data_IF_518791965009
#
_entry.id   IF_518791965009
#
_cell.length_a   1.000
_cell.length_b   1.000
_cell.length_c   1.000
_cell.angle_alpha   90.00
_cell.angle_beta   90.00
_cell.angle_gamma   90.00
#
_symmetry.space_group_name_H-M   'P 1'
#
loop_
_entity.id
_entity.type
_entity.pdbx_description
1 polymer ?
#
# COMPACT_ATOMS: atom_id res chain seq x y z
N UNK A 1 -27.39 -2.85 79.38
CA UNK A 1 -27.66 -1.80 78.48
C UNK A 1 -28.06 -2.01 77.16
N UNK A 2 -29.02 -2.30 76.26
CA UNK A 2 -28.87 -2.54 75.11
C UNK A 2 -28.72 -1.37 73.83
N UNK A 3 -28.48 -2.52 72.79
CA UNK A 3 -28.67 -1.42 71.69
C UNK A 3 -27.70 -0.02 71.37
N UNK A 4 -27.06 -0.05 70.36
CA UNK A 4 -26.33 -1.32 69.34
C UNK A 4 -27.44 -0.71 68.57
N UNK A 5 -27.52 -0.69 67.18
CA UNK A 5 -28.06 -1.05 65.52
C UNK A 5 -29.67 0.27 66.09
N UNK A 6 -29.33 1.69 65.30
CA UNK A 6 -30.47 2.14 64.41
C UNK A 6 -30.16 3.54 64.51
N UNK A 7 -28.84 4.02 64.07
CA UNK A 7 -28.34 5.30 63.44
C UNK A 7 -27.76 5.75 62.60
N UNK A 8 -27.14 4.41 61.87
CA UNK A 8 -26.49 4.51 60.65
C UNK A 8 -27.59 3.97 59.33
N UNK A 9 -28.63 4.07 59.58
CA UNK A 9 -29.70 4.07 58.02
C UNK A 9 -30.68 5.40 57.66
N UNK A 10 -30.51 6.44 58.11
CA UNK A 10 -30.66 7.61 57.51
C UNK A 10 -29.29 8.92 57.13
N UNK A 11 -28.51 8.22 57.04
CA UNK A 11 -27.91 8.75 56.05
C UNK A 11 -27.00 8.48 54.54
N UNK A 12 -27.88 7.47 54.10
CA UNK A 12 -27.72 6.73 52.91
C UNK A 12 -28.95 6.74 52.27
N UNK A 13 -29.61 7.63 51.59
CA UNK A 13 -30.63 7.89 51.25
C UNK A 13 -31.18 9.49 50.82
N UNK A 14 -29.86 10.03 50.73
CA UNK A 14 -30.40 11.99 50.07
C UNK A 14 -29.22 11.99 49.14
N UNK A 15 -28.48 10.89 48.43
CA UNK A 15 -27.99 11.21 47.22
C UNK A 15 -28.38 10.49 46.16
N UNK A 16 -29.67 10.64 45.80
CA UNK A 16 -30.17 10.10 44.37
C UNK A 16 -31.37 11.44 44.39
N UNK A 17 -30.96 12.76 43.86
CA UNK A 17 -31.98 13.30 42.62
C UNK A 17 -31.14 15.02 42.88
N UNK A 18 -30.73 14.85 41.40
CA UNK A 18 -30.16 16.60 40.77
C UNK A 18 -29.20 16.38 40.84
N UNK A 19 -28.63 15.67 39.31
CA UNK A 19 -28.24 16.11 37.93
C UNK A 19 -26.89 17.38 37.92
N UNK A 20 -25.76 17.57 37.32
CA UNK A 20 -25.39 18.42 36.57
C UNK A 20 -24.26 18.81 37.41
N UNK A 21 -22.96 17.87 37.44
CA UNK A 21 -21.78 18.45 37.61
C UNK A 21 -21.04 18.12 35.98
N UNK A 22 -20.83 19.45 35.23
CA UNK A 22 -19.63 19.33 34.57
C UNK A 22 -18.62 19.29 34.83
N UNK A 23 -18.79 17.46 34.79
CA UNK A 23 -16.95 17.34 35.28
C UNK A 23 -15.98 17.47 33.43
N UNK A 24 -15.82 18.71 33.43
CA UNK A 24 -14.61 18.88 33.05
C UNK A 24 -13.16 17.71 33.39
N UNK A 25 -13.41 16.42 32.49
CA UNK A 25 -12.11 15.77 32.83
C UNK A 25 -10.59 16.16 32.26
N UNK A 26 -9.77 16.61 33.28
CA UNK A 26 -8.23 17.04 32.77
C UNK A 26 -7.69 16.23 31.23
N UNK A 27 -7.51 16.97 30.88
CA UNK A 27 -6.87 16.54 29.01
C UNK A 27 -5.84 15.73 29.64
N UNK A 28 -6.18 14.16 29.15
CA UNK A 28 -4.83 13.27 29.36
C UNK A 28 -3.82 13.59 28.47
N UNK A 29 -2.84 14.41 28.31
CA UNK A 29 -1.66 13.67 27.20
C UNK A 29 -0.88 13.30 27.98
N UNK A 30 -1.38 11.70 26.86
CA UNK A 30 -0.52 10.68 26.43
C UNK A 30 0.46 10.94 24.95
N UNK A 31 1.81 11.17 25.10
CA UNK A 31 3.10 11.55 23.94
C UNK A 31 3.23 12.70 23.75
N UNK A 32 2.09 13.60 24.10
CA UNK A 32 2.39 14.83 23.06
C UNK A 32 1.33 15.48 22.63
N UNK A 33 -0.10 14.31 22.18
CA UNK A 33 -1.06 14.73 21.83
C UNK A 33 -2.05 15.54 22.50
N UNK A 34 -2.76 16.59 21.58
CA UNK A 34 -3.65 17.49 21.92
C UNK A 34 -4.72 17.38 21.27
N UNK A 35 -5.83 16.90 22.31
CA UNK A 35 -7.35 16.97 22.16
C UNK A 35 -8.31 18.68 22.22
N UNK A 36 -8.51 19.00 20.77
CA UNK A 36 -8.98 20.44 21.18
C UNK A 36 -10.22 20.67 22.20
N UNK A 37 -9.68 21.16 23.66
CA UNK A 37 -11.19 21.52 24.91
C UNK A 37 -12.00 22.17 23.75
N UNK A 38 -13.06 21.61 23.60
CA UNK A 38 -14.10 22.50 23.03
C UNK A 38 -14.16 23.52 21.81
N UNK A 39 -15.25 23.91 21.27
CA UNK A 39 -15.17 24.53 19.85
C UNK A 39 -13.98 24.16 18.95
N UNK A 40 -14.20 22.27 18.54
CA UNK A 40 -13.27 22.15 17.08
C UNK A 40 -13.19 22.99 15.98
N UNK A 41 -11.99 23.24 15.74
CA UNK A 41 -11.83 24.19 14.67
C UNK A 41 -12.29 23.80 13.49
N UNK A 42 -13.38 24.13 13.16
CA UNK A 42 -13.78 24.05 11.71
C UNK A 42 -13.47 24.47 10.36
N UNK A 43 -12.95 24.04 9.89
CA UNK A 43 -12.11 23.95 8.09
C UNK A 43 -12.97 23.27 7.09
N UNK A 44 -12.47 23.85 6.19
CA UNK A 44 -13.13 23.12 4.90
C UNK A 44 -12.38 22.89 4.05
N UNK A 45 -12.39 21.56 3.31
CA UNK A 45 -11.23 21.14 2.04
C UNK A 45 -12.09 20.64 1.06
N UNK A 46 -11.18 21.03 0.04
CA UNK A 46 -11.66 19.91 -0.81
C UNK A 46 -11.59 18.36 -0.69
N UNK A 47 -12.61 17.57 -1.18
CA UNK A 47 -12.34 16.09 -0.83
C UNK A 47 -12.95 15.11 -1.90
N UNK A 48 -12.88 14.24 -2.35
CA UNK A 48 -13.64 13.21 -3.08
C UNK A 48 -14.17 12.55 -1.79
N UNK A 49 -15.73 12.69 -1.66
CA UNK A 49 -16.48 11.97 -0.71
C UNK A 49 -17.37 10.90 -1.63
N UNK A 50 -17.07 9.90 -0.72
CA UNK A 50 -17.89 8.37 -1.47
C UNK A 50 -17.05 8.30 -2.80
N UNK A 51 -15.90 8.53 -3.30
CA UNK A 51 -15.16 8.61 -4.45
C UNK A 51 -15.83 9.34 -5.64
N UNK A 52 -17.02 9.89 -5.52
CA UNK A 52 -18.25 10.89 -6.46
C UNK A 52 -17.56 12.13 -7.16
N UNK A 53 -17.35 13.21 -6.54
CA UNK A 53 -17.02 14.65 -6.75
C UNK A 53 -15.45 15.51 -6.00
N UNK A 54 -14.73 15.75 -6.26
CA UNK A 54 -13.84 16.87 -5.89
C UNK A 54 -14.87 18.16 -5.44
N UNK A 55 -14.97 18.00 -3.75
CA UNK A 55 -15.92 19.28 -3.42
C UNK A 55 -15.44 19.78 -2.26
N UNK A 56 -15.51 21.13 -1.81
CA UNK A 56 -15.69 21.39 -0.36
C UNK A 56 -16.21 20.91 0.79
N UNK A 57 -15.97 20.15 1.40
CA UNK A 57 -16.26 19.47 2.48
C UNK A 57 -15.81 20.34 3.68
N UNK A 58 -16.35 20.06 5.00
CA UNK A 58 -16.60 20.58 6.21
C UNK A 58 -15.86 20.10 7.11
N UNK A 59 -15.18 20.13 7.97
CA UNK A 59 -14.27 19.22 8.80
C UNK A 59 -13.79 19.63 10.03
N UNK A 60 -13.45 18.97 11.14
CA UNK A 60 -13.94 19.94 12.56
C UNK A 60 -11.87 18.67 12.57
N UNK A 61 -10.91 19.73 13.63
CA UNK A 61 -9.93 19.45 13.99
C UNK A 61 -10.11 18.46 15.25
N UNK A 62 -9.99 17.68 15.74
CA UNK A 62 -10.22 16.17 16.41
C UNK A 62 -8.69 15.85 17.13
N UNK A 63 -7.34 15.60 16.62
CA UNK A 63 -6.19 16.21 17.55
C UNK A 63 -5.11 16.74 16.63
N UNK A 64 -4.19 16.86 17.13
CA UNK A 64 -3.04 17.40 16.74
C UNK A 64 -1.85 17.19 17.49
N UNK A 65 -0.67 17.01 16.81
CA UNK A 65 0.37 16.18 17.51
C UNK A 65 1.79 17.05 16.96
N UNK A 66 3.12 17.46 17.43
CA UNK A 66 4.05 18.19 16.40
C UNK A 66 4.19 18.16 15.32
N UNK A 67 3.52 17.01 14.54
CA UNK A 67 4.06 16.86 13.05
C UNK A 67 2.92 15.96 12.22
N UNK A 68 1.70 16.55 12.87
CA UNK A 68 0.33 15.78 12.40
C UNK A 68 -0.75 16.80 13.15
N UNK A 69 -1.79 16.90 12.44
CA UNK A 69 -2.84 17.40 12.51
C UNK A 69 -4.38 16.67 12.03
N UNK A 70 -5.30 15.90 12.56
CA UNK A 70 -6.39 15.17 12.29
C UNK A 70 -7.78 15.66 12.38
N UNK A 71 -7.94 15.67 11.41
CA UNK A 71 -9.57 15.97 11.07
C UNK A 71 -10.57 15.21 10.20
N UNK A 72 -11.76 15.43 10.93
CA UNK A 72 -12.78 14.56 11.05
C UNK A 72 -14.32 15.10 9.98
N UNK A 73 -14.49 14.66 9.36
CA UNK A 73 -15.76 15.54 8.18
C UNK A 73 -16.83 15.59 9.27
N UNK A 74 -17.51 16.28 9.04
CA UNK A 74 -18.68 16.92 9.44
C UNK A 74 -19.75 15.97 9.40
N UNK A 75 -19.85 15.50 10.44
CA UNK A 75 -21.39 14.57 10.45
C UNK A 75 -20.95 13.08 10.36
N UNK A 76 -19.65 12.17 10.40
CA UNK A 76 -19.22 11.68 10.59
C UNK A 76 -18.93 11.30 11.71
N UNK A 77 -19.09 9.56 12.41
CA UNK A 77 -18.16 9.22 13.35
C UNK A 77 -16.76 8.81 13.20
N UNK A 78 -16.23 8.89 14.91
CA UNK A 78 -14.77 8.12 15.09
C UNK A 78 -14.97 7.96 16.06
N UNK A 79 -14.11 6.71 16.53
CA UNK A 79 -13.81 6.78 17.67
C UNK A 79 -12.15 7.40 18.37
N UNK A 80 -12.11 8.17 19.74
CA UNK A 80 -10.85 8.90 19.90
C UNK A 80 -9.74 7.51 19.70
N UNK A 81 -10.05 6.47 20.39
CA UNK A 81 -9.27 5.74 20.84
C UNK A 81 -8.43 5.28 19.16
N UNK A 82 -9.23 5.27 18.22
CA UNK A 82 -8.80 4.67 17.09
C UNK A 82 -7.89 6.00 16.38
N UNK A 83 -8.15 7.24 16.67
CA UNK A 83 -7.66 8.21 16.35
C UNK A 83 -5.76 8.83 16.69
N UNK A 84 -5.93 8.31 18.30
CA UNK A 84 -4.85 7.95 19.23
C UNK A 84 -3.95 7.16 18.79
N UNK A 85 -4.20 5.92 18.41
CA UNK A 85 -3.54 5.15 17.43
C UNK A 85 -3.06 5.33 16.97
N UNK A 86 -3.34 5.51 15.45
CA UNK A 86 -2.96 6.29 14.00
C UNK A 86 -2.20 7.72 14.23
N UNK A 87 -2.34 8.51 15.24
CA UNK A 87 -1.27 10.14 15.20
C UNK A 87 -0.47 9.17 16.15
N UNK A 88 -0.89 8.26 16.75
CA UNK A 88 0.64 7.94 17.74
C UNK A 88 1.66 7.11 16.37
N UNK A 89 1.10 5.96 16.17
CA UNK A 89 2.13 5.18 15.15
C UNK A 89 2.75 6.06 13.66
N UNK A 90 1.50 7.37 13.29
CA UNK A 90 2.51 8.40 12.66
C UNK A 90 3.30 8.81 13.17
N UNK A 91 2.91 9.64 13.97
CA UNK A 91 4.51 10.21 14.69
C UNK A 91 5.81 9.52 15.15
N UNK A 92 5.35 8.33 15.82
CA UNK A 92 6.89 7.16 15.92
C UNK A 92 7.61 7.30 14.71
N UNK A 93 6.79 6.93 13.99
CA UNK A 93 7.86 6.18 12.07
C UNK A 93 8.14 7.30 11.49
N UNK A 94 7.15 9.01 11.62
CA UNK A 94 7.74 9.78 10.59
C UNK A 94 9.06 9.71 10.43
N UNK A 95 9.66 10.48 11.59
CA UNK A 95 11.32 10.76 11.49
C UNK A 95 12.43 9.47 10.55
N UNK A 96 11.46 8.45 10.47
CA UNK A 96 12.30 7.36 9.67
C UNK A 96 11.70 7.27 7.94
N UNK A 97 10.59 7.51 8.51
CA UNK A 97 9.87 7.82 6.90
C UNK A 97 10.92 8.87 6.47
N UNK A 98 10.84 10.54 6.71
CA UNK A 98 11.70 11.11 6.24
C UNK A 98 12.49 10.85 6.12
N UNK A 99 13.53 9.85 6.78
CA UNK A 99 15.19 10.50 6.60
C UNK A 99 15.23 9.13 5.51
N UNK A 100 14.94 8.34 5.10
CA UNK A 100 14.38 6.96 3.96
C UNK A 100 14.27 8.11 2.92
N UNK A 101 12.61 8.34 2.67
CA UNK A 101 12.51 8.84 1.41
C UNK A 101 12.81 10.48 0.59
N UNK A 102 12.85 11.08 1.84
CA UNK A 102 13.26 12.08 1.79
C UNK A 102 12.25 13.25 2.72
N UNK A 103 12.55 14.32 2.66
CA UNK A 103 11.57 15.70 2.79
C UNK A 103 10.27 15.98 2.39
N UNK A 104 9.40 16.27 2.90
CA UNK A 104 8.06 16.52 2.31
C UNK A 104 8.24 18.08 1.87
N UNK A 105 7.50 19.11 1.55
CA UNK A 105 6.85 20.00 1.16
C UNK A 105 5.95 20.59 2.60
N UNK A 106 5.73 22.17 2.97
CA UNK A 106 5.13 22.65 3.66
C UNK A 106 4.25 23.99 2.87
N UNK A 107 3.30 24.02 2.26
CA UNK A 107 2.62 24.86 1.11
C UNK A 107 1.87 25.49 1.97
N UNK A 108 1.50 24.69 3.26
CA UNK A 108 0.78 26.09 4.19
C UNK A 108 1.38 26.38 5.22
N UNK A 109 2.51 26.12 5.33
CA UNK A 109 3.56 26.81 6.62
C UNK A 109 3.29 26.35 7.62
N UNK A 110 2.27 25.17 8.18
CA UNK A 110 1.74 24.99 9.47
C UNK A 110 3.09 23.54 10.07
N UNK A 111 4.03 23.40 9.07
CA UNK A 111 5.18 23.02 9.49
C UNK A 111 4.62 20.67 9.89
N UNK A 112 3.03 20.31 9.66
CA UNK A 112 2.87 19.09 9.79
C UNK A 112 1.77 18.69 8.62
N UNK A 113 1.62 17.58 9.03
CA UNK A 113 1.10 16.42 7.66
C UNK A 113 -0.53 17.07 8.25
N UNK A 114 -1.73 16.75 7.40
CA UNK A 114 -3.21 16.85 7.95
C UNK A 114 -3.70 15.66 7.25
N UNK A 115 -4.06 14.55 8.37
CA UNK A 115 -4.95 13.42 8.24
C UNK A 115 -6.53 13.86 8.20
N UNK A 116 -7.14 14.14 6.71
CA UNK A 116 -8.72 13.73 6.73
C UNK A 116 -9.28 12.61 6.69
N UNK A 117 -10.51 12.19 7.81
CA UNK A 117 -11.13 11.24 8.19
C UNK A 117 -12.43 11.53 7.00
N UNK A 118 -12.62 10.96 6.69
CA UNK A 118 -14.24 10.85 5.34
C UNK A 118 -14.45 9.21 5.28
N UNK A 119 -15.82 9.40 5.12
CA UNK A 119 -16.41 8.21 4.26
C UNK A 119 -16.15 8.26 2.63
N UNK A 120 -14.82 7.10 2.10
CA UNK A 120 -14.04 6.75 1.10
C UNK A 120 -15.44 6.34 0.55
N UNK A 121 -15.96 5.39 0.98
CA UNK A 121 -16.73 3.83 0.73
C UNK A 121 -18.10 4.54 0.33
N UNK A 122 -19.02 4.06 -0.68
CA UNK A 122 -20.58 3.76 -0.36
C UNK A 122 -21.04 2.63 0.15
N UNK A 123 -22.27 2.37 0.46
CA UNK A 123 -22.48 1.01 0.68
C UNK A 123 -22.69 0.10 0.21
N UNK A 124 -22.50 0.45 -1.49
CA UNK A 124 -22.77 -0.71 -2.54
C UNK A 124 -21.29 -0.78 -3.19
N UNK A 125 -20.43 0.08 -2.66
CA UNK A 125 -19.10 -0.15 -3.51
C UNK A 125 -18.68 -2.03 -3.72
N UNK A 126 -18.15 -2.06 -4.84
CA UNK A 126 -17.49 -3.73 -5.20
C UNK A 126 -16.31 -3.61 -4.43
N UNK A 127 -15.51 -2.13 -4.24
CA UNK A 127 -14.28 -2.19 -4.12
C UNK A 127 -14.17 -0.96 -3.05
N UNK A 128 -13.55 -1.23 -2.07
CA UNK A 128 -12.77 -0.89 -0.95
C UNK A 128 -11.76 -0.18 -0.90
N UNK A 129 -11.55 1.24 -0.59
CA UNK A 129 -10.91 2.22 -0.58
C UNK A 129 -10.48 2.66 0.99
N UNK A 130 -9.00 2.76 0.94
CA UNK A 130 -8.42 2.55 2.55
C UNK A 130 -8.24 4.38 2.38
N UNK A 131 -7.51 4.64 1.75
CA UNK A 131 -7.00 6.47 1.54
C UNK A 131 -6.34 6.30 0.37
N UNK A 132 -5.85 7.94 0.06
CA UNK A 132 -5.01 8.38 -0.48
C UNK A 132 -4.48 9.67 -0.60
N UNK A 133 -3.57 9.94 -1.79
CA UNK A 133 -2.58 11.13 -1.47
C UNK A 133 -3.45 11.63 -3.01
N UNK A 134 -3.76 13.09 -3.33
CA UNK A 134 -3.84 13.97 -4.24
C UNK A 134 -2.47 15.00 -4.41
N UNK A 135 -1.90 14.58 -5.74
CA UNK A 135 -0.85 15.48 -5.73
C UNK A 135 -0.96 17.14 -5.92
N UNK A 136 -2.64 17.27 -6.32
CA UNK A 136 -2.94 19.03 -6.77
C UNK A 136 -2.75 19.76 -5.52
N UNK A 137 -3.01 18.59 -4.13
CA UNK A 137 -2.89 19.32 -2.94
C UNK A 137 -2.03 20.41 -2.74
N UNK A 138 -0.70 20.13 -3.16
CA UNK A 138 1.15 20.39 -3.02
C UNK A 138 1.26 21.03 -4.20
N UNK A 139 0.24 21.65 -5.10
CA UNK A 139 0.09 22.22 -6.37
C UNK A 139 -0.47 23.77 -6.22
N UNK A 140 0.30 25.20 -5.57
CA UNK A 140 -0.33 26.05 -5.67
C UNK A 140 -1.76 26.72 -6.47
N UNK A 141 -2.64 27.03 -5.97
CA UNK A 141 -3.94 26.90 -6.30
C UNK A 141 -4.56 25.86 -7.33
N UNK A 142 -4.08 24.96 -7.16
CA UNK A 142 -4.76 23.08 -7.31
C UNK A 142 -5.83 22.66 -6.80
N UNK A 143 -5.62 22.35 -5.73
CA UNK A 143 -6.88 22.15 -4.63
C UNK A 143 -6.46 22.56 -3.12
N UNK A 144 -6.10 21.73 -2.56
CA UNK A 144 -5.59 22.72 -0.56
C UNK A 144 -4.78 23.17 -0.58
N UNK A 145 -4.14 23.34 -1.40
CA UNK A 145 -2.26 24.05 -1.19
C UNK A 145 -1.77 24.01 0.40
N UNK A 146 -1.79 22.51 0.90
CA UNK A 146 -1.19 21.84 2.37
C UNK A 146 -1.06 20.43 2.09
N UNK A 147 -0.31 19.63 2.96
CA UNK A 147 -0.09 18.38 2.76
C UNK A 147 -0.62 17.72 3.41
N UNK A 148 -1.80 17.32 2.68
CA UNK A 148 -3.53 16.08 3.21
C UNK A 148 -3.49 14.83 2.52
N UNK A 149 -3.31 14.04 3.27
CA UNK A 149 -4.10 12.36 3.48
C UNK A 149 -5.12 11.86 3.60
N UNK A 150 -5.92 11.21 2.87
CA UNK A 150 -7.24 11.12 3.01
C UNK A 150 -7.29 9.95 2.95
N UNK A 151 -8.15 9.56 4.44
CA UNK A 151 -8.60 7.68 4.74
C UNK A 151 -9.97 7.69 5.21
N UNK A 152 -10.36 6.38 5.08
CA UNK A 152 -11.59 6.13 5.37
C UNK A 152 -12.15 5.87 6.61
N UNK A 153 -12.65 6.72 6.69
CA UNK A 153 -13.27 6.58 9.03
C UNK A 153 -13.72 5.53 8.80
N UNK A 154 -14.34 4.71 8.85
CA UNK A 154 -14.87 3.27 9.20
C UNK A 154 -13.74 2.53 9.06
N UNK A 155 -13.25 2.19 8.35
CA UNK A 155 -11.43 1.65 8.41
C UNK A 155 -10.91 1.56 9.47
N UNK A 156 -10.61 2.96 9.64
CA UNK A 156 -9.94 3.69 10.80
C UNK A 156 -10.56 3.20 12.30
N UNK A 157 -11.87 3.33 12.15
CA UNK A 157 -12.96 3.20 13.47
C UNK A 157 -12.53 1.20 13.45
N UNK A 158 -12.60 0.88 12.32
CA UNK A 158 -12.94 -0.96 12.36
C UNK A 158 -11.72 -1.59 12.74
N UNK A 159 -9.97 -1.52 11.93
CA UNK A 159 -8.72 -1.33 12.38
C UNK A 159 -8.04 -0.10 12.02
N UNK A 160 -7.98 0.50 13.07
CA UNK A 160 -6.41 1.40 13.01
C UNK A 160 -5.22 0.90 12.76
N UNK A 161 -4.88 -0.09 13.14
CA UNK A 161 -3.35 -0.78 12.90
C UNK A 161 -3.31 -0.87 11.50
N UNK A 162 -4.04 -1.55 10.83
CA UNK A 162 -4.37 -1.46 9.50
C UNK A 162 -3.70 -0.20 8.39
N UNK A 163 -4.61 0.62 8.96
CA UNK A 163 -5.24 1.85 8.68
C UNK A 163 -3.64 3.28 8.69
N UNK A 164 -2.99 2.86 10.15
CA UNK A 164 -1.74 3.04 10.53
C UNK A 164 -0.71 3.25 9.14
N UNK A 165 -0.73 1.69 8.56
CA UNK A 165 0.14 1.43 7.79
C UNK A 165 -0.41 1.70 6.07
N UNK A 166 -1.36 1.94 6.00
CA UNK A 166 -2.17 3.11 4.87
C UNK A 166 -1.53 4.63 4.97
N UNK A 167 -1.68 4.78 6.33
CA UNK A 167 -1.25 6.54 6.06
C UNK A 167 0.27 6.66 5.82
N UNK A 168 0.93 5.69 6.31
CA UNK A 168 2.59 5.59 5.96
C UNK A 168 2.58 5.37 5.03
N UNK A 169 1.91 4.31 3.96
CA UNK A 169 1.90 4.25 2.51
C UNK A 169 1.96 5.60 1.87
N UNK A 170 0.61 6.34 1.79
CA UNK A 170 0.46 7.72 1.61
C UNK A 170 0.99 8.92 1.45
N UNK A 171 2.10 8.79 3.12
CA UNK A 171 3.01 9.33 3.51
C UNK A 171 4.22 9.55 2.63
N UNK A 172 4.64 8.79 2.00
CA UNK A 172 5.64 8.22 0.98
C UNK A 172 5.11 8.67 -0.71
N UNK A 173 3.96 8.51 -0.96
CA UNK A 173 3.70 9.10 -2.31
C UNK A 173 3.89 10.67 -2.29
N UNK A 174 3.00 11.05 -0.84
CA UNK A 174 3.57 12.50 -0.81
C UNK A 174 5.12 12.89 -0.91
N UNK A 175 5.89 12.47 -0.04
CA UNK A 175 7.07 12.51 -0.22
C UNK A 175 7.83 12.69 -1.46
N UNK A 176 7.55 11.10 -2.04
CA UNK A 176 7.56 10.99 -3.42
C UNK A 176 7.96 11.78 -4.58
N UNK A 177 5.96 12.52 -4.56
CA UNK A 177 6.12 13.92 -5.51
C UNK A 177 6.87 14.73 -5.03
N UNK A 178 6.83 15.24 -3.96
CA UNK A 178 8.00 16.54 -3.13
C UNK A 178 9.33 16.46 -4.48
N UNK A 179 10.03 15.05 -4.11
CA UNK A 179 11.65 14.78 -4.08
C UNK A 179 11.55 14.63 -5.66
N UNK A 180 10.81 13.81 -6.50
CA UNK A 180 10.93 13.85 -7.76
C UNK A 180 10.32 14.92 -8.60
N UNK A 181 9.09 15.15 -8.19
CA UNK A 181 8.40 15.92 -9.40
C UNK A 181 8.59 17.48 -9.27
N UNK A 182 7.87 17.91 -7.82
CA UNK A 182 8.00 19.37 -7.33
C UNK A 182 9.54 19.93 -7.41
N UNK A 183 10.48 19.50 -6.69
CA UNK A 183 12.40 19.77 -6.38
C UNK A 183 12.77 19.89 -8.44
N UNK A 184 12.78 18.39 -8.72
CA UNK A 184 13.46 17.85 -9.74
C UNK A 184 12.68 17.46 -11.35
N UNK A 185 10.92 18.05 -11.25
CA UNK A 185 10.88 18.24 -12.64
C UNK A 185 10.35 16.82 -13.12
N UNK A 186 10.47 15.73 -12.25
CA UNK A 186 9.93 14.18 -13.20
C UNK A 186 9.44 13.42 -11.96
N UNK A 187 7.89 13.00 -12.70
CA UNK A 187 7.22 12.05 -11.99
C UNK A 187 7.89 10.62 -12.29
N UNK A 188 8.02 9.92 -11.00
CA UNK A 188 8.38 8.54 -10.72
C UNK A 188 7.12 7.56 -11.71
N UNK A 189 7.85 6.64 -12.60
CA UNK A 189 6.51 5.42 -12.87
C UNK A 189 5.66 5.01 -11.27
N UNK A 190 4.86 4.18 -11.77
CA UNK A 190 3.42 3.75 -11.05
C UNK A 190 4.44 3.00 -10.37
N UNK A 191 4.75 1.88 -11.53
CA UNK A 191 5.27 0.87 -10.55
C UNK A 191 6.53 0.75 -9.14
N UNK A 192 7.35 1.70 -9.80
CA UNK A 192 8.49 2.28 -8.74
C UNK A 192 7.75 3.11 -7.37
N UNK A 193 6.94 4.04 -7.66
CA UNK A 193 6.45 4.83 -6.80
C UNK A 193 5.35 3.93 -6.08
N UNK A 194 4.77 2.97 -5.98
CA UNK A 194 4.09 2.10 -5.38
C UNK A 194 5.01 1.10 -4.90
N UNK A 195 6.13 0.38 -5.35
CA UNK A 195 7.08 -0.32 -4.80
C UNK A 195 7.94 0.13 -3.58
N UNK A 196 7.96 1.37 -3.63
CA UNK A 196 8.39 2.45 -2.74
C UNK A 196 7.48 2.47 -1.21
N UNK A 197 6.13 2.83 -1.56
CA UNK A 197 5.07 3.12 -0.80
C UNK A 197 4.15 1.54 0.05
N UNK A 198 4.71 0.44 -0.48
CA UNK A 198 4.93 -0.65 -0.27
C UNK A 198 6.31 -0.84 1.19
N UNK A 199 7.09 -0.77 0.47
CA UNK A 199 8.15 -0.57 1.35
C UNK A 199 8.41 0.07 2.50
N UNK A 200 7.45 0.74 2.69
CA UNK A 200 7.05 1.57 4.50
C UNK A 200 5.96 0.20 5.16
N UNK A 201 5.41 -0.69 4.32
CA UNK A 201 4.77 -1.80 4.83
C UNK A 201 5.65 -2.58 5.86
N UNK A 202 6.85 -2.70 5.17
CA UNK A 202 7.64 -3.63 5.55
C UNK A 202 8.51 -3.21 6.90
N UNK A 203 8.94 -1.78 6.62
CA UNK A 203 9.73 -1.16 7.61
C UNK A 203 8.86 -1.81 9.05
N UNK A 204 7.59 -0.99 8.74
CA UNK A 204 6.30 -0.49 10.51
C UNK A 204 5.09 -1.31 10.58
N UNK A 205 4.89 -2.37 9.12
CA UNK A 205 3.26 -2.49 9.34
C UNK A 205 3.85 -4.60 8.90
N UNK A 206 4.05 -5.90 9.66
CA UNK A 206 3.99 -7.09 10.23
C UNK A 206 2.66 -7.56 9.33
N UNK A 207 1.54 -7.03 9.56
CA UNK A 207 0.18 -7.28 9.14
C UNK A 207 0.05 -7.36 7.78
N UNK A 208 0.44 -6.24 7.37
CA UNK A 208 0.35 -5.40 5.83
C UNK A 208 1.43 -6.29 5.06
N UNK A 209 2.45 -6.62 5.19
CA UNK A 209 3.35 -7.63 5.04
C UNK A 209 2.96 -9.05 4.72
N UNK A 210 2.66 -9.76 5.73
CA UNK A 210 1.56 -11.03 5.86
C UNK A 210 0.65 -10.99 4.72
N UNK A 211 -0.62 -9.78 4.73
CA UNK A 211 -1.67 -9.93 3.34
C UNK A 211 -1.18 -9.85 2.43
N UNK A 212 0.20 -9.13 1.46
CA UNK A 212 0.56 -8.84 0.57
C UNK A 212 1.40 -10.12 0.27
N UNK A 213 1.86 -11.20 1.36
CA UNK A 213 2.64 -12.21 0.65
C UNK A 213 1.60 -13.44 0.72
N UNK A 214 0.39 -13.55 1.55
CA UNK A 214 -1.02 -14.30 1.11
C UNK A 214 -1.48 -13.92 -0.35
N UNK A 215 -1.35 -12.45 -0.81
CA UNK A 215 -1.82 -12.09 -2.54
C UNK A 215 -1.28 -12.64 -3.31
N UNK A 216 0.36 -12.86 -3.11
CA UNK A 216 1.63 -13.10 -4.04
C UNK A 216 1.24 -14.64 -3.55
N UNK A 217 0.70 -15.46 -2.94
CA UNK A 217 0.92 -16.94 -3.07
C UNK A 217 -0.87 -17.30 -3.34
N UNK A 218 -1.18 -16.07 -3.38
CA UNK A 218 -2.91 -16.41 -4.43
C UNK A 218 -2.89 -15.98 -5.81
N UNK A 219 -1.90 -15.66 -6.56
CA UNK A 219 -2.24 -14.75 -7.51
C UNK A 219 -1.96 -15.45 -8.96
N UNK A 220 -1.79 -17.46 -8.52
CA UNK A 220 -1.77 -18.08 -9.25
C UNK A 220 -0.38 -18.25 -10.01
N UNK A 221 0.76 -17.68 -9.46
CA UNK A 221 1.61 -18.13 -10.35
C UNK A 221 2.23 -17.16 -11.68
N UNK A 222 1.29 -15.61 -11.39
CA UNK A 222 1.43 -14.61 -12.14
C UNK A 222 2.12 -13.55 -11.67
N UNK A 223 3.68 -13.22 -11.19
CA UNK A 223 4.51 -12.11 -11.34
C UNK A 223 4.53 -10.87 -11.89
N UNK A 224 3.47 -10.06 -11.56
CA UNK A 224 3.68 -8.63 -12.75
C UNK A 224 4.39 -7.66 -12.03
N UNK A 225 5.08 -7.03 -12.40
CA UNK A 225 5.66 -5.56 -11.86
C UNK A 225 5.25 -3.95 -12.33
N UNK A 226 5.00 -4.03 -13.74
CA UNK A 226 4.68 -2.76 -14.27
C UNK A 226 3.58 -2.41 -15.01
N UNK A 227 2.42 -3.42 -15.26
CA UNK A 227 1.48 -3.51 -16.21
C UNK A 227 0.38 -3.60 -14.82
N UNK A 228 0.01 -2.49 -14.53
CA UNK A 228 -1.21 -1.73 -13.36
C UNK A 228 -2.32 -1.88 -14.36
N UNK A 229 -2.73 -1.39 -14.79
CA UNK A 229 -3.78 -1.67 -15.29
C UNK A 229 -3.74 -3.10 -16.62
N UNK A 230 -3.74 -4.11 -15.72
CA UNK A 230 -3.26 -5.81 -16.87
C UNK A 230 -5.41 -6.02 -16.99
N UNK A 231 -5.60 -5.90 -18.23
CA UNK A 231 -6.26 -7.00 -18.57
C UNK A 231 -6.41 -8.33 -18.75
N UNK A 232 -7.34 -8.43 -17.14
CA UNK A 232 -7.75 -9.61 -16.13
C UNK A 232 -8.14 -10.52 -17.11
N UNK A 233 -8.70 -10.24 -17.77
CA UNK A 233 -10.03 -10.88 -18.35
C UNK A 233 -9.08 -11.80 -19.67
N UNK A 234 -8.27 -11.43 -19.26
CA UNK A 234 -7.46 -11.69 -20.70
C UNK A 234 -6.26 -12.43 -20.38
N UNK A 235 -5.92 -12.59 -18.82
CA UNK A 235 -4.95 -13.16 -18.35
C UNK A 235 -3.82 -14.42 -18.70
N UNK A 236 -5.38 -15.46 -18.64
CA UNK A 236 -5.25 -16.93 -18.61
C UNK A 236 -6.99 -17.37 -19.16
N UNK A 237 -6.67 -16.88 -20.98
CA UNK A 237 -8.27 -17.15 -21.43
C UNK A 237 -9.09 -18.27 -21.32
N UNK A 238 -8.40 -19.18 -20.83
CA UNK A 238 -9.09 -20.27 -21.07
C UNK A 238 -9.99 -20.79 -19.51
N UNK A 239 -9.69 -19.29 -18.57
CA UNK A 239 -10.04 -19.37 -17.21
C UNK A 239 -11.21 -18.31 -17.13
N UNK A 240 -12.18 -18.27 -17.08
CA UNK A 240 -13.10 -17.16 -16.78
C UNK A 240 -13.00 -16.79 -15.36
N UNK A 241 -12.48 -17.31 -14.49
CA UNK A 241 -11.94 -16.52 -12.81
C UNK A 241 -11.16 -15.53 -13.17
N UNK A 242 -10.17 -15.71 -14.06
CA UNK A 242 -9.20 -14.79 -14.33
C UNK A 242 -8.88 -12.82 -14.72
N UNK A 243 -10.55 -12.36 -14.36
CA UNK A 243 -10.91 -11.14 -14.50
C UNK A 243 -10.76 -10.51 -13.51
N UNK A 244 -9.54 -10.76 -12.39
CA UNK A 244 -9.58 -9.78 -11.11
C UNK A 244 -8.18 -9.89 -10.62
N UNK A 245 -7.40 -10.23 -11.36
CA UNK A 245 -6.03 -10.96 -10.99
C UNK A 245 -5.63 -9.89 -10.55
N UNK A 246 -4.65 -9.87 -9.13
CA UNK A 246 -3.89 -8.28 -8.56
C UNK A 246 -2.98 -8.56 -8.56
N UNK A 247 -2.37 -9.11 -9.58
CA UNK A 247 -0.64 -9.57 -9.56
C UNK A 247 0.84 -8.46 -8.88
N UNK A 248 0.37 -7.01 -9.50
CA UNK A 248 1.19 -5.76 -8.91
C UNK A 248 1.58 -6.06 -7.52
N UNK A 249 0.44 -5.35 -6.87
CA UNK A 249 1.05 -5.05 -5.25
C UNK A 249 1.72 -6.03 -5.19
N UNK A 250 1.26 -7.22 -4.86
CA UNK A 250 2.10 -8.59 -4.34
C UNK A 250 3.02 -8.61 -5.11
N UNK A 251 3.46 -8.17 -6.25
CA UNK A 251 4.87 -8.49 -6.84
C UNK A 251 5.68 -7.51 -6.24
N UNK A 252 5.19 -6.05 -6.60
CA UNK A 252 6.34 -5.17 -5.91
C UNK A 252 6.36 -5.12 -4.70
N UNK A 253 5.49 -6.01 -3.80
CA UNK A 253 5.75 -5.72 -2.41
C UNK A 253 6.69 -6.79 -1.42
N UNK A 254 6.84 -8.13 -2.61
CA UNK A 254 7.64 -9.38 -2.32
C UNK A 254 8.59 -9.28 -2.57
N UNK A 255 9.02 -8.38 -3.40
CA UNK A 255 10.38 -8.01 -4.32
C UNK A 255 11.30 -6.84 -3.36
N UNK A 256 10.14 -5.28 -2.84
CA UNK A 256 10.67 -4.70 -1.67
C UNK A 256 11.20 -5.46 -0.56
N UNK A 257 10.68 -6.41 -0.10
CA UNK A 257 11.04 -7.19 1.02
C UNK A 257 12.42 -8.13 0.84
N UNK A 258 12.04 -9.06 -0.24
CA UNK A 258 13.55 -9.39 -0.87
C UNK A 258 14.57 -8.47 -1.05
N UNK A 259 14.62 -7.69 -1.51
CA UNK A 259 15.49 -6.46 -1.44
C UNK A 259 16.28 -5.81 -0.26
N UNK A 260 15.01 -6.01 0.79
CA UNK A 260 15.45 -5.79 1.83
C UNK A 260 16.27 -6.93 2.68
N UNK A 261 15.78 -8.01 2.86
CA UNK A 261 16.29 -9.13 2.82
C UNK A 261 18.06 -9.39 2.60
N UNK A 262 17.78 -8.88 1.62
CA UNK A 262 19.32 -9.47 0.21
C UNK A 262 20.64 -8.20 0.98
N UNK A 263 19.66 -6.87 1.30
CA UNK A 263 20.54 -5.99 1.71
C UNK A 263 20.43 -6.22 3.11
N UNK A 264 20.70 -7.39 3.76
CA UNK A 264 20.34 -7.39 5.32
C UNK A 264 19.66 -6.67 6.44
N UNK A 265 18.63 -6.41 6.04
CA UNK A 265 17.45 -6.00 6.40
C UNK A 265 17.94 -4.57 6.80
N UNK A 266 18.53 -3.35 6.33
CA UNK A 266 18.82 -2.39 6.39
C UNK A 266 18.23 -1.65 4.91
N UNK A 267 17.20 -0.47 6.18
CA UNK A 267 16.16 0.53 4.88
C UNK A 267 17.19 1.35 3.81
N UNK A 268 18.67 1.30 4.11
CA UNK A 268 19.38 2.30 3.00
C UNK A 268 19.34 1.54 1.74
N UNK A 269 18.32 0.39 1.31
CA UNK A 269 18.54 0.18 0.19
C UNK A 269 17.61 0.48 -0.44
N UNK A 270 16.00 1.04 0.25
CA UNK A 270 14.99 1.83 -0.24
C UNK A 270 14.84 3.25 -0.41
N UNK A 271 16.16 3.43 0.44
CA UNK A 271 17.06 4.94 0.56
C UNK A 271 17.21 5.54 -0.49
N UNK A 272 18.10 4.93 -1.03
CA UNK A 272 19.32 5.02 -2.25
C UNK A 272 18.20 4.85 -3.64
N UNK A 273 17.37 4.05 -3.69
CA UNK A 273 15.95 3.84 -4.37
C UNK A 273 15.53 5.08 -4.59
N UNK A 274 14.75 6.01 -3.46
CA UNK A 274 14.03 6.65 -3.02
C UNK A 274 14.45 8.24 -3.84
N UNK A 275 16.02 8.13 -3.83
CA UNK A 275 16.44 9.57 -4.55
C UNK A 275 16.39 9.87 -5.50
N UNK A 276 16.32 10.98 -5.96
CA UNK A 276 15.80 11.71 -7.17
C UNK A 276 17.24 11.21 -8.48
N UNK A 277 16.88 10.56 -9.16
CA UNK A 277 18.16 10.47 -10.14
C UNK A 277 17.30 10.61 -11.39
N UNK A 278 18.63 10.95 -12.40
CA UNK A 278 18.13 11.18 -13.88
C UNK A 278 17.54 10.12 -14.79
N UNK A 279 18.20 8.51 -14.37
CA UNK A 279 18.15 7.78 -15.37
C UNK A 279 16.90 7.00 -15.31
N UNK A 280 16.72 6.17 -16.14
CA UNK A 280 14.95 5.63 -15.94
C UNK A 280 14.84 4.73 -14.50
N UNK A 281 13.63 4.70 -14.04
CA UNK A 281 13.22 3.86 -12.67
C UNK A 281 13.89 2.58 -12.89
N UNK A 282 14.24 1.71 -13.93
CA UNK A 282 14.94 0.34 -14.11
C UNK A 282 16.15 0.71 -13.76
N UNK A 283 16.92 1.32 -14.81
CA UNK A 283 18.69 1.95 -14.28
C UNK A 283 18.49 2.01 -12.58
N UNK A 284 17.60 2.69 -12.31
CA UNK A 284 17.75 3.47 -10.94
C UNK A 284 18.41 2.30 -9.64
N UNK A 285 16.99 1.45 -10.14
CA UNK A 285 16.88 0.51 -9.07
C UNK A 285 18.04 -0.24 -9.40
N UNK A 286 18.43 -0.93 -10.37
CA UNK A 286 19.69 -2.19 -11.03
C UNK A 286 21.09 -0.81 -10.48
N UNK A 287 21.16 0.49 -10.80
CA UNK A 287 22.50 0.38 -9.68
C UNK A 287 22.20 0.68 -8.23
N UNK A 288 21.79 0.66 -7.69
CA UNK A 288 21.06 0.45 -6.47
C UNK A 288 21.32 -0.60 -6.02
N UNK A 289 20.73 -1.66 -5.98
CA UNK A 289 20.88 -3.42 -6.05
C UNK A 289 21.91 -4.02 -6.42
N UNK A 290 23.56 -3.48 -7.21
CA UNK A 290 24.51 -3.86 -7.48
C UNK A 290 24.80 -4.95 -7.05
N UNK A 291 24.88 -4.84 -5.21
CA UNK A 291 25.41 -6.31 -4.48
C UNK A 291 24.54 -7.48 -4.45
N UNK A 292 23.36 -7.82 -5.34
CA UNK A 292 22.79 -8.36 -5.98
C UNK A 292 23.62 -8.77 -7.03
N UNK A 293 24.48 -8.66 -6.97
CA UNK A 293 25.39 -9.01 -8.83
C UNK A 293 24.18 -9.54 -9.95
N UNK A 294 23.44 -8.83 -10.21
CA UNK A 294 22.19 -8.81 -11.60
C UNK A 294 22.81 -8.23 -12.75
N UNK A 295 23.08 -8.48 -13.76
CA UNK A 295 23.68 -8.16 -14.96
C UNK A 295 22.70 -7.17 -15.78
N UNK A 296 21.57 -7.28 -15.84
CA UNK A 296 20.38 -6.58 -16.52
C UNK A 296 19.15 -6.70 -15.56
N UNK A 297 17.76 -6.11 -16.05
CA UNK A 297 16.82 -6.13 -15.30
C UNK A 297 16.22 -7.48 -15.55
N UNK A 298 16.19 -8.11 -16.29
CA UNK A 298 15.81 -9.91 -16.98
C UNK A 298 16.07 -10.93 -15.65
N UNK A 299 17.72 -10.30 -15.65
CA UNK A 299 18.32 -11.19 -14.75
C UNK A 299 18.32 -10.88 -13.41
N UNK A 300 18.04 -9.31 -12.80
CA UNK A 300 17.32 -9.35 -11.48
C UNK A 300 15.68 -9.91 -11.09
N UNK A 301 15.09 -9.84 -11.53
CA UNK A 301 13.84 -10.38 -12.15
C UNK A 301 13.72 -12.43 -11.62
N UNK A 302 15.03 -12.59 -12.42
CA UNK A 302 14.99 -13.74 -12.37
C UNK A 302 15.78 -14.44 -10.64
N UNK A 303 16.68 -13.36 -10.61
CA UNK A 303 17.15 -13.65 -9.24
C UNK A 303 16.00 -13.86 -8.22
N UNK A 304 15.34 -12.99 -8.27
CA UNK A 304 14.33 -12.20 -7.46
C UNK A 304 13.29 -13.55 -6.89
N UNK A 305 12.84 -14.53 -8.39
CA UNK A 305 11.83 -15.34 -8.19
C UNK A 305 12.91 -16.91 -7.66
N UNK A 306 14.61 -16.64 -7.99
CA UNK A 306 15.27 -18.01 -7.54
C UNK A 306 15.06 -17.86 -5.75
N UNK A 307 15.37 -16.16 -5.87
CA UNK A 307 15.31 -15.78 -4.13
C UNK A 307 14.17 -16.48 -3.46
N UNK A 308 12.86 -15.86 -3.61
CA UNK A 308 11.88 -16.53 -3.41
C UNK A 308 11.48 -18.01 -3.14
N UNK A 309 12.27 -19.21 -4.27
CA UNK A 309 12.27 -20.16 -4.28
C UNK A 309 12.94 -20.90 -3.28
N UNK A 310 13.83 -20.24 -2.91
CA UNK A 310 14.72 -20.63 -1.42
C UNK A 310 14.68 -20.38 -0.40
N UNK A 311 13.26 -19.70 0.09
CA UNK A 311 13.05 -19.25 1.33
C UNK A 311 13.50 -17.95 1.49
N UNK A 312 14.18 -17.06 0.86
CA UNK A 312 14.84 -15.53 1.17
C UNK A 312 13.91 -14.64 1.64
N UNK A 313 12.46 -14.80 1.15
CA UNK A 313 10.97 -14.17 2.11
C UNK A 313 10.30 -14.84 2.70
N UNK A 314 10.77 -15.30 3.95
CA UNK A 314 9.59 -15.73 4.87
C UNK A 314 8.01 -16.45 4.35
N UNK A 315 7.54 -17.43 4.36
CA UNK A 315 6.12 -17.43 3.75
C UNK A 315 5.62 -17.07 2.14
N UNK A 316 6.90 -16.73 1.67
CA UNK A 316 6.35 -16.51 -0.18
C UNK A 316 6.86 -17.49 -0.78
N UNK A 317 5.72 -18.28 -1.92
CA UNK A 317 5.86 -19.48 -2.92
C UNK A 317 5.70 -18.65 -4.07
N UNK A 318 6.79 -19.53 -4.76
CA UNK A 318 6.22 -19.83 -6.29
C UNK A 318 5.64 -20.59 -6.57
N UNK A 319 4.53 -20.66 -7.50
CA UNK A 319 3.60 -21.37 -8.09
C UNK A 319 3.95 -22.00 -9.79
N UNK A 320 3.25 -22.83 -10.05
CA UNK A 320 4.47 -23.38 -11.52
C UNK A 320 2.86 -23.62 -12.59
N UNK A 321 3.00 -22.96 -13.67
CA UNK A 321 1.58 -22.95 -14.19
C UNK A 321 1.41 -24.23 -14.60
N UNK A 322 0.45 -25.05 -15.25
CA UNK A 322 0.27 -25.98 -15.34
C UNK A 322 0.32 -26.48 -17.00
N UNK A 323 0.85 -27.30 -17.62
CA UNK A 323 0.92 -27.63 -18.97
C UNK A 323 -0.28 -27.39 -19.91
N UNK A 324 0.24 -27.12 -21.04
CA UNK A 324 -0.77 -26.60 -22.30
C UNK A 324 -1.77 -25.58 -21.73
N UNK A 325 -1.38 -24.72 -20.68
CA UNK A 325 -1.73 -23.73 -19.99
C UNK A 325 -1.40 -22.34 -21.28
N UNK A 326 -2.75 -22.09 -21.68
CA UNK A 326 -2.44 -20.14 -22.63
C UNK A 326 -2.30 -19.38 -21.53
N UNK A 327 -1.54 -18.64 -21.53
CA UNK A 327 -1.00 -17.50 -20.96
C UNK A 327 -0.94 -16.02 -21.81
N UNK A 328 -1.73 -15.14 -21.24
CA UNK A 328 -0.82 -13.71 -21.60
C UNK A 328 -0.49 -13.25 -20.98
N UNK A 329 1.17 -12.98 -21.08
CA UNK A 329 2.17 -12.41 -20.62
C UNK A 329 2.15 -11.01 -20.62
N UNK A 330 1.67 -9.89 -20.51
CA UNK A 330 2.19 -8.74 -20.25
C UNK A 330 3.24 -8.21 -19.59
N UNK A 331 3.50 -6.57 -20.83
CA UNK A 331 4.80 -6.42 -20.29
C UNK A 331 5.21 -6.61 -18.93
N UNK A 332 6.62 -6.69 -18.39
CA UNK A 332 7.28 -7.12 -16.73
C UNK A 332 6.53 -8.66 -16.05
N UNK A 333 5.25 -9.62 -16.97
CA UNK A 333 4.73 -10.03 -16.27
C UNK A 333 5.64 -11.62 -16.34
N UNK A 334 5.80 -12.29 -15.25
CA UNK A 334 7.06 -13.77 -15.61
C UNK A 334 6.00 -14.92 -14.54
N UNK A 335 5.97 -15.70 -15.13
CA UNK A 335 5.61 -17.33 -15.14
C UNK A 335 6.73 -18.62 -14.62
N UNK A 336 6.58 -19.23 -13.96
CA UNK A 336 7.09 -20.69 -14.12
C UNK A 336 6.42 -21.75 -14.17
N UNK A 337 7.67 -22.70 -15.54
CA UNK A 337 6.30 -23.66 -16.37
C UNK A 337 7.81 -24.44 -16.11
N UNK A 338 6.95 -25.54 -16.43
CA UNK A 338 7.84 -26.96 -16.90
C UNK A 338 8.03 -26.91 -18.86
N UNK A 339 9.49 -27.86 -19.17
CA UNK A 339 10.08 -27.77 -19.86
C UNK A 339 10.38 -26.63 -20.84
N UNK A 340 10.55 -26.47 -22.65
CA UNK A 340 10.98 -25.30 -22.50
C UNK A 340 10.04 -24.55 -24.02
N UNK A 341 10.07 -23.21 -23.90
CA UNK A 341 9.71 -22.93 -24.72
C UNK A 341 10.68 -21.50 -25.92
N UNK A 342 10.42 -21.57 -27.24
CA UNK A 342 11.20 -21.15 -27.97
C UNK A 342 11.16 -19.59 -27.60
N UNK A 343 12.31 -18.71 -27.35
CA UNK A 343 12.21 -17.21 -27.52
C UNK A 343 11.91 -16.48 -28.71
N UNK A 344 11.47 -15.86 -28.39
CA UNK A 344 10.84 -14.83 -29.54
C UNK A 344 10.48 -13.02 -28.82
N UNK A 345 10.76 -12.22 -30.05
CA UNK A 345 10.55 -10.87 -29.63
C UNK A 345 10.69 -10.39 -27.97
N UNK A 346 10.33 -10.02 -27.15
CA UNK A 346 10.42 -9.67 -25.80
C UNK A 346 10.16 -10.70 -24.76
N UNK A 347 9.99 -12.19 -25.63
CA UNK A 347 9.84 -13.51 -24.42
C UNK A 347 10.74 -13.69 -24.27
N UNK A 348 11.32 -13.87 -22.92
CA UNK A 348 12.82 -14.36 -22.65
C UNK A 348 12.63 -15.39 -21.57
N UNK A 349 13.37 -16.53 -22.02
CA UNK A 349 13.27 -17.89 -20.87
C UNK A 349 14.60 -18.15 -20.50
N UNK A 350 14.90 -18.50 -19.19
CA UNK A 350 16.13 -19.04 -18.22
C UNK A 350 15.31 -20.03 -17.91
N UNK A 351 16.09 -21.45 -17.53
CA UNK A 351 16.04 -22.57 -16.85
C UNK A 351 16.45 -21.83 -15.68
N UNK A 352 15.21 -22.79 -14.75
CA UNK A 352 14.98 -22.39 -13.66
C UNK A 352 15.27 -24.36 -13.70
N UNK A 353 15.40 -24.85 -11.87
CA UNK A 353 15.87 -26.19 -11.33
C UNK A 353 15.19 -27.25 -11.73
N UNK A 354 15.57 -28.39 -12.20
CA UNK A 354 14.83 -29.37 -12.28
C UNK A 354 13.75 -29.41 -13.41
N UNK A 355 13.95 -28.68 -14.79
CA UNK A 355 13.29 -28.83 -15.41
C UNK A 355 12.76 -27.77 -16.04
N UNK A 356 12.28 -27.20 -14.85
CA UNK A 356 11.41 -26.14 -14.94
C UNK A 356 12.16 -24.94 -15.55
N UNK A 357 11.54 -24.05 -16.32
CA UNK A 357 12.17 -22.35 -17.26
C UNK A 357 10.74 -21.32 -16.20
N UNK A 358 11.51 -20.02 -16.50
CA UNK A 358 11.00 -18.96 -16.22
C UNK A 358 10.86 -18.57 -18.04
N UNK A 359 9.34 -17.99 -17.81
CA UNK A 359 8.95 -17.05 -19.06
C UNK A 359 8.90 -15.44 -18.49
N UNK A 360 9.60 -14.71 -19.27
CA UNK A 360 9.52 -13.03 -18.81
C UNK A 360 9.22 -12.42 -19.84
N UNK A 361 8.14 -11.08 -19.91
CA UNK A 361 7.78 -10.67 -21.17
C UNK A 361 8.71 -9.58 -20.30
N UNK A 362 9.95 -8.94 -21.20
CA UNK A 362 10.78 -8.28 -20.96
C UNK A 362 10.60 -6.38 -21.47
N UNK A 363 9.26 -6.49 -22.09
CA UNK A 363 8.89 -5.51 -22.59
C UNK A 363 8.80 -4.18 -21.21
N UNK A 364 9.44 -3.12 -21.25
CA UNK A 364 9.28 -2.18 -20.65
C UNK A 364 7.68 -1.25 -20.62
N UNK A 365 7.22 -1.60 -21.09
CA UNK A 365 5.89 -0.40 -21.29
C UNK A 365 5.13 -0.26 -19.99
N UNK A 366 4.85 0.76 -19.68
CA UNK A 366 4.21 1.40 -18.39
C UNK A 366 2.92 1.92 -18.90
N UNK A 367 2.32 2.64 -19.91
CA UNK A 367 1.52 3.31 -20.27
C UNK A 367 -0.16 1.84 -20.44
N UNK A 368 -0.87 3.07 -20.68
CA UNK A 368 -2.95 1.97 -20.12
C UNK A 368 -3.16 1.12 -21.12
N UNK A 369 -2.12 1.26 -22.40
CA UNK A 369 -3.07 -0.03 -23.30
C UNK A 369 -1.93 -1.01 -23.74
N UNK A 370 -1.63 -1.81 -22.54
CA UNK A 370 -0.21 -3.31 -22.77
C UNK A 370 -0.81 -3.97 -23.74
N UNK A 371 0.03 -4.67 -24.27
CA UNK A 371 -0.07 -5.35 -25.44
C UNK A 371 0.83 -6.83 -24.91
N UNK A 372 0.10 -8.11 -24.49
CA UNK A 372 1.05 -9.01 -24.30
C UNK A 372 1.46 -10.27 -25.41
N UNK A 373 2.09 -11.00 -24.64
CA UNK A 373 2.72 -12.13 -25.29
C UNK A 373 1.84 -13.55 -25.50
N UNK A 374 1.10 -13.96 -26.25
CA UNK A 374 0.96 -15.18 -25.74
C UNK A 374 1.75 -16.20 -25.82
N UNK A 375 1.51 -17.22 -24.62
CA UNK A 375 2.63 -18.37 -24.69
C UNK A 375 1.58 -19.78 -24.64
N UNK A 376 2.01 -20.53 -24.75
CA UNK A 376 1.17 -21.70 -24.26
C UNK A 376 2.33 -23.08 -23.70
N UNK A 377 2.17 -23.35 -22.76
CA UNK A 377 3.36 -23.69 -21.68
C UNK A 377 3.23 -25.18 -22.34
N UNK A 378 4.53 -26.00 -22.54
CA UNK A 378 4.64 -27.43 -23.06
C UNK A 378 3.91 -28.66 -22.35
N UNK A 379 3.52 -29.55 -22.62
CA UNK A 379 3.39 -30.64 -22.22
C UNK A 379 4.81 -31.45 -21.66
N UNK A 380 4.73 -31.80 -20.17
CA UNK A 380 5.71 -32.69 -19.67
C UNK A 380 5.84 -33.61 -19.91
N UNK A 381 7.22 -34.04 -20.37
CA UNK A 381 7.85 -35.26 -20.98
C UNK A 381 8.02 -36.09 -19.80
N UNK A 382 6.63 -36.67 -19.45
CA UNK A 382 6.77 -38.15 -18.57
C UNK A 382 7.24 -37.68 -16.83
N UNK A 383 6.75 -38.30 -16.11
CA UNK A 383 7.11 -38.72 -14.64
C UNK A 383 7.45 -38.00 -13.65
N UNK A 384 8.19 -37.23 -13.86
CA UNK A 384 9.03 -36.35 -12.58
C UNK A 384 7.94 -35.69 -11.84
N UNK A 385 7.26 -34.85 -12.42
CA UNK A 385 6.77 -33.34 -11.78
C UNK A 385 5.81 -33.86 -10.86
N UNK A 386 5.23 -34.52 -9.75
CA UNK A 386 4.25 -34.56 -9.17
C UNK A 386 4.96 -34.87 -7.96
N UNK A 387 5.50 -33.71 -7.23
CA UNK A 387 5.79 -33.60 -5.49
C UNK A 387 6.24 -32.82 -4.99
N UNK A 388 7.01 -32.09 -5.80
CA UNK A 388 7.79 -30.48 -4.96
C UNK A 388 6.79 -29.10 -5.46
N UNK A 389 6.40 -29.35 -6.16
CA UNK A 389 5.42 -27.82 -6.42
C UNK A 389 4.08 -27.37 -6.54
N UNK A 390 3.56 -26.45 -5.66
CA UNK A 390 2.05 -26.53 -6.23
C UNK A 390 1.90 -25.88 -7.67
N UNK A 391 0.79 -26.85 -8.22
CA UNK A 391 0.09 -26.43 -9.31
C UNK A 391 -0.37 -25.30 -9.19
N UNK A 392 -0.59 -24.23 -9.99
CA UNK A 392 -1.63 -23.10 -9.65
C UNK A 392 -3.13 -23.73 -9.73
N UNK A 393 -4.18 -23.12 -8.76
CA UNK A 393 -5.60 -23.49 -9.15
C UNK A 393 -5.89 -22.75 -9.63
N UNK A 394 -7.31 -22.67 -9.92
CA UNK A 394 -8.13 -22.18 -11.26
C UNK A 394 -9.06 -21.19 -10.35
N UNK A 395 -8.93 -21.01 -9.10
CA UNK A 395 -9.30 -19.45 -8.01
C UNK A 395 -8.25 -18.94 -7.66
N UNK A 396 -8.22 -17.38 -8.54
CA UNK A 396 -7.40 -16.32 -8.51
C UNK A 396 -8.00 -15.45 -6.65
N UNK A 397 -7.17 -15.17 -6.00
CA UNK A 397 -7.82 -14.13 -4.96
C UNK A 397 -7.87 -12.45 -5.73
N UNK A 398 -8.63 -12.15 -5.51
CA UNK A 398 -9.53 -11.08 -5.65
C UNK A 398 -9.51 -10.19 -4.71
N UNK A 399 -8.83 -8.77 -4.32
CA UNK A 399 -8.13 -7.98 -3.46
C UNK A 399 -9.64 -7.61 -3.94
N UNK A 400 -10.45 -6.69 -2.62
CA UNK A 400 -11.24 -5.82 -2.57
C UNK A 400 -10.77 -4.32 -2.38
N UNK A 401 -9.93 -4.30 -1.86
CA UNK A 401 -9.46 -3.06 -1.87
C UNK A 401 -8.18 -2.90 -3.16
N UNK A 402 -8.36 -1.74 -3.29
CA UNK A 402 -8.17 -0.28 -4.51
C UNK A 402 -7.62 0.75 -3.78
N UNK A 403 -6.77 1.36 -4.32
CA UNK A 403 -5.71 2.33 -4.52
C UNK A 403 -5.90 3.38 -5.47
N UNK A 404 -6.28 4.53 -4.58
CA UNK A 404 -6.10 5.20 -5.85
C UNK A 404 -5.07 6.13 -5.90
N UNK A 405 -4.02 6.04 -7.28
CA UNK A 405 -3.85 6.90 -7.62
C UNK A 405 -4.02 8.05 -8.26
N UNK A 406 -3.83 9.32 -8.04
CA UNK A 406 -3.45 10.66 -8.93
C UNK A 406 -2.44 10.86 -9.93
N UNK A 407 -2.29 11.85 -11.27
CA UNK A 407 -0.84 12.13 -11.75
C UNK A 407 -1.26 13.48 -11.30
N UNK A 408 -0.06 13.64 -11.58
CA UNK A 408 0.63 15.07 -11.64
C UNK A 408 -0.57 16.84 -11.31
N UNK A 409 -1.49 15.88 -12.01
CA UNK A 409 -3.10 17.09 -13.12
C UNK A 409 -3.76 16.58 -11.94
N UNK A 410 -4.25 15.78 -11.12
CA UNK A 410 -4.67 15.55 -9.91
C UNK A 410 -6.38 14.64 -10.61
N UNK A 411 -5.78 13.84 -11.68
CA UNK A 411 -6.72 12.81 -12.45
C UNK A 411 -6.15 11.42 -11.80
N UNK A 412 -7.70 10.80 -11.23
CA UNK A 412 -7.17 9.30 -11.36
C UNK A 412 -6.57 8.62 -12.29
N UNK A 413 -5.11 8.11 -12.06
CA UNK A 413 -4.55 7.25 -12.91
C UNK A 413 -4.79 5.67 -12.61
N UNK A 414 -5.29 5.74 -11.02
CA UNK A 414 -5.41 4.00 -11.40
C UNK A 414 -6.78 3.80 -10.32
N UNK A 415 -7.37 2.82 -10.48
CA UNK A 415 -8.72 2.56 -9.21
C UNK A 415 -8.11 1.19 -8.49
#
# INVERSE_FOLDING_TARGET
MKKILFIISILILSIISCNRNNVTNPIESSGGLIYPSGSMEKKTFYAYYRMQENKLCNFYKVAEYDKLIVYVMEGSGYKPESVDYIANVFNNNYAEEVRIYGEHTDVDKNGKIIILLLELNDSHSVAIYNGYFDSADLLLNQNNNAEILYMDIEIVNEDPEYMSSTILHELQHLINFNVNYIKNGREMSTWLNEALSESTSILFSPLKVSSRIDGFNSMGGYYCFYTWNLPTENVFPNNPTSKYLFANYPSVSVFMNWLYQKNAQNSSVFQNIAKFSSDTDIDRVLKNVSFIGASSWDDLLFKWIEGINNGEVAGAEIKVQKENNNINLYPGALVVYNGSLTQSGNLVTKQFQNGFEFALNNDTYIGDNPTSINITTPKASSVQASKMYETVNDIFYISKERHILFDKDGKIKEY
#
